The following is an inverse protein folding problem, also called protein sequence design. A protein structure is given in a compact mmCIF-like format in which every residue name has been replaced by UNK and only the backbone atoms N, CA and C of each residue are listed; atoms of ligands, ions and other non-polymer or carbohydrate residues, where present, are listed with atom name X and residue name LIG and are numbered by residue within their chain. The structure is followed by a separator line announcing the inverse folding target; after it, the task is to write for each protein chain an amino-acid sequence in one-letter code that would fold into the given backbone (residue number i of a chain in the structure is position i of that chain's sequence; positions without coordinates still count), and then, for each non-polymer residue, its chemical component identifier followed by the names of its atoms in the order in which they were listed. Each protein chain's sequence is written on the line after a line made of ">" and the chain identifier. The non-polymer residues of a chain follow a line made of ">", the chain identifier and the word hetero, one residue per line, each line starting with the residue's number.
data_IF_109453140043
#
_entry.id   IF_109453140043
#
_cell.length_a   1.000
_cell.length_b   1.000
_cell.length_c   1.000
_cell.angle_alpha   90.00
_cell.angle_beta   90.00
_cell.angle_gamma   90.00
#
_symmetry.space_group_name_H-M   'P 1'
#
loop_
_entity.id
_entity.type
_entity.pdbx_description
1 polymer ?
#
# COMPACT_ATOMS: atom_id res chain seq x y z
N UNK A 1 -24.82 12.27 -5.45
CA UNK A 1 -23.62 11.22 -5.89
C UNK A 1 -22.95 11.81 -6.23
N UNK A 2 -21.71 11.27 -5.49
CA UNK A 2 -20.35 12.59 -6.38
C UNK A 2 -19.71 11.75 -7.15
N UNK A 3 -19.28 12.84 -8.12
CA UNK A 3 -18.76 12.92 -9.34
C UNK A 3 -17.41 12.43 -9.77
N UNK A 4 -16.83 11.86 -10.58
CA UNK A 4 -15.43 10.83 -10.34
C UNK A 4 -15.00 11.82 -10.58
N UNK A 5 -14.28 13.55 -10.53
CA UNK A 5 -13.41 14.19 -10.78
C UNK A 5 -13.40 14.50 -9.31
N UNK A 6 -14.53 14.79 -8.35
CA UNK A 6 -14.64 15.12 -6.86
C UNK A 6 -13.97 13.78 -6.29
N UNK A 7 -13.81 12.71 -6.56
CA UNK A 7 -13.71 11.58 -5.84
C UNK A 7 -12.35 11.28 -6.07
N UNK A 8 -11.66 11.59 -7.84
CA UNK A 8 -10.31 11.60 -7.70
C UNK A 8 -9.41 12.62 -6.79
N UNK A 9 -10.19 14.03 -6.97
CA UNK A 9 -9.78 15.48 -6.22
C UNK A 9 -9.28 15.09 -4.89
N UNK A 10 -10.46 14.03 -4.24
CA UNK A 10 -10.14 14.04 -2.72
C UNK A 10 -8.80 13.18 -2.25
N UNK A 11 -9.24 11.75 -2.98
CA UNK A 11 -7.84 10.81 -2.89
C UNK A 11 -6.52 11.55 -3.29
N UNK A 12 -6.11 12.37 -4.05
CA UNK A 12 -5.08 12.72 -5.05
C UNK A 12 -4.66 14.07 -3.65
N UNK A 13 -5.40 14.57 -3.11
CA UNK A 13 -5.09 15.48 -2.20
C UNK A 13 -4.93 14.62 -0.92
N UNK A 14 -5.47 13.63 -0.68
CA UNK A 14 -5.23 12.74 1.04
C UNK A 14 -4.09 12.10 0.69
N UNK A 15 -3.61 11.48 -0.27
CA UNK A 15 -2.57 10.19 -0.61
C UNK A 15 -1.28 11.12 -1.11
N UNK A 16 -1.19 11.44 -2.49
CA UNK A 16 -0.23 12.75 -2.61
C UNK A 16 0.10 13.52 -2.04
N UNK A 17 -0.92 14.57 -1.86
CA UNK A 17 -0.49 15.85 -1.21
C UNK A 17 -0.65 15.88 0.14
N UNK A 18 -0.71 14.75 0.82
CA UNK A 18 -0.79 14.80 2.29
C UNK A 18 -2.05 15.26 2.57
N UNK A 19 -3.15 15.69 2.54
CA UNK A 19 -4.10 16.68 2.91
C UNK A 19 -4.95 15.32 3.76
N UNK A 20 -5.00 15.49 5.04
CA UNK A 20 -6.33 14.59 6.12
C UNK A 20 -7.57 14.77 5.96
N UNK A 21 -8.52 14.69 5.52
CA UNK A 21 -10.05 14.50 5.23
C UNK A 21 -10.52 15.41 6.01
N UNK A 22 -10.04 16.06 7.29
CA UNK A 22 -10.58 16.86 8.28
C UNK A 22 -10.33 18.39 7.44
N UNK A 23 -9.05 18.25 7.25
CA UNK A 23 -8.50 19.72 6.37
C UNK A 23 -9.29 20.15 5.10
N UNK A 24 -9.28 19.00 4.37
CA UNK A 24 -10.23 19.02 2.73
C UNK A 24 -11.18 19.47 3.42
N UNK A 25 -12.08 19.04 4.38
CA UNK A 25 -13.60 19.45 4.90
C UNK A 25 -13.22 21.02 4.98
N UNK A 26 -12.80 21.25 5.67
CA UNK A 26 -12.13 22.95 6.16
C UNK A 26 -11.82 23.47 4.97
N UNK A 27 -11.37 23.42 4.00
CA UNK A 27 -11.11 23.79 2.65
C UNK A 27 -12.28 24.31 1.97
N UNK A 28 -13.22 22.38 1.28
CA UNK A 28 -14.52 22.75 0.96
C UNK A 28 -15.61 23.76 1.25
N UNK A 29 -15.62 23.92 3.27
CA UNK A 29 -16.41 24.81 3.76
C UNK A 29 -16.00 26.28 3.30
N UNK A 30 -14.43 26.79 3.05
CA UNK A 30 -14.57 28.24 2.49
C UNK A 30 -15.38 28.37 1.23
N UNK A 31 -15.78 27.30 0.42
CA UNK A 31 -16.85 27.89 -0.50
C UNK A 31 -18.45 27.63 -0.15
N UNK A 32 -18.55 27.60 0.87
CA UNK A 32 -19.63 27.14 1.25
C UNK A 32 -20.68 25.84 1.76
N UNK A 33 -19.09 25.33 0.88
CA UNK A 33 -19.35 23.48 0.61
C UNK A 33 -19.28 22.24 2.03
N UNK A 34 -20.39 22.24 2.58
CA UNK A 34 -20.35 21.46 3.55
C UNK A 34 -20.27 19.68 3.67
N UNK A 35 -19.10 19.21 3.36
CA UNK A 35 -18.81 17.60 3.04
C UNK A 35 -17.71 17.16 4.37
N UNK A 36 -18.88 16.39 5.13
CA UNK A 36 -18.25 15.61 6.14
C UNK A 36 -17.27 14.62 6.35
N UNK A 37 -15.99 14.84 7.00
CA UNK A 37 -15.75 13.71 6.99
C UNK A 37 -15.47 12.43 6.96
N UNK A 38 -16.98 11.82 7.54
CA UNK A 38 -16.90 10.71 7.23
C UNK A 38 -17.75 10.19 5.84
N UNK A 39 -18.30 11.05 5.40
CA UNK A 39 -19.06 10.81 3.94
C UNK A 39 -17.35 11.07 2.98
N UNK A 40 -16.69 11.93 2.67
CA UNK A 40 -15.43 11.42 2.58
C UNK A 40 -14.29 10.00 2.12
N UNK A 41 -14.64 9.90 4.19
CA UNK A 41 -13.75 8.14 4.64
C UNK A 41 -14.66 7.15 3.92
N UNK A 42 -15.91 6.80 3.71
CA UNK A 42 -16.46 6.31 2.92
C UNK A 42 -16.22 6.08 1.68
N UNK A 43 -16.10 6.96 0.95
CA UNK A 43 -16.14 7.54 -0.30
C UNK A 43 -14.88 6.89 -0.86
N UNK A 44 -14.10 7.34 0.27
CA UNK A 44 -12.47 6.61 -0.30
C UNK A 44 -12.13 5.24 0.03
N UNK A 45 -13.05 4.69 1.19
CA UNK A 45 -12.97 3.27 1.07
C UNK A 45 -13.57 2.79 0.06
N UNK A 46 -14.71 2.79 -0.82
CA UNK A 46 -15.53 2.46 -1.93
C UNK A 46 -14.69 2.87 -3.02
N UNK A 47 -14.15 3.82 -3.19
CA UNK A 47 -12.33 3.76 -4.53
C UNK A 47 -11.73 2.65 -4.16
N UNK A 48 -11.18 2.85 -3.00
CA UNK A 48 -10.40 1.71 -2.49
C UNK A 48 -10.99 0.18 -2.83
N UNK A 49 -12.01 -0.21 -2.88
CA UNK A 49 -12.79 -1.19 -3.28
C UNK A 49 -13.09 -1.58 -4.90
N UNK A 50 -12.70 -0.39 -4.76
CA UNK A 50 -13.06 0.00 -7.01
C UNK A 50 -11.82 -0.86 -7.70
N UNK A 51 -10.77 -0.33 -7.03
CA UNK A 51 -9.05 -0.13 -7.71
C UNK A 51 -8.56 -1.35 -7.35
N UNK A 52 -9.78 -2.56 -6.80
CA UNK A 52 -8.69 -3.33 -6.07
C UNK A 52 -8.50 -4.39 -7.26
N UNK A 53 -8.99 -4.70 -8.31
CA UNK A 53 -8.54 -5.00 -9.44
C UNK A 53 -7.74 -4.60 -10.25
N UNK A 54 -6.86 -3.48 -9.92
CA UNK A 54 -5.95 -3.25 -10.80
C UNK A 54 -4.88 -3.24 -9.95
N UNK A 55 -5.21 -3.59 -8.60
CA UNK A 55 -3.59 -3.85 -7.61
C UNK A 55 -3.48 -5.36 -7.44
N UNK A 56 -4.37 -6.35 -7.72
CA UNK A 56 -4.41 -7.28 -7.92
C UNK A 56 -3.34 -7.79 -9.82
N UNK A 57 -3.95 -7.33 -10.77
CA UNK A 57 -3.33 -6.97 -12.15
C UNK A 57 -1.84 -6.64 -11.73
N UNK A 58 -1.48 -5.84 -10.74
CA UNK A 58 -0.21 -4.97 -10.78
C UNK A 58 0.51 -5.93 -9.88
N UNK A 59 0.12 -7.03 -8.67
CA UNK A 59 0.68 -8.32 -8.14
C UNK A 59 1.22 -8.65 -8.86
N UNK A 60 0.32 -9.12 -9.88
CA UNK A 60 0.41 -10.29 -11.14
C UNK A 60 1.88 -10.09 -11.68
N UNK A 61 1.56 -8.70 -12.18
CA UNK A 61 2.57 -8.44 -13.43
C UNK A 61 4.47 -8.04 -12.76
N UNK A 62 4.07 -7.84 -11.01
CA UNK A 62 4.91 -8.10 -10.39
C UNK A 62 5.69 -9.21 -9.94
N UNK A 63 5.07 -10.18 -10.40
CA UNK A 63 5.71 -11.51 -9.56
C UNK A 63 6.03 -11.88 -11.08
N UNK A 64 6.09 -10.89 -11.85
CA UNK A 64 7.01 -11.87 -12.80
C UNK A 64 8.37 -10.84 -13.83
N UNK A 65 8.38 -10.15 -12.31
CA UNK A 65 10.30 -9.24 -12.71
C UNK A 65 11.07 -9.95 -11.98
N UNK A 66 12.31 -10.89 -12.69
CA UNK A 66 13.40 -11.12 -12.19
C UNK A 66 13.75 -10.62 -11.12
N UNK A 67 13.54 -9.36 -10.64
CA UNK A 67 14.39 -8.59 -9.42
C UNK A 67 13.47 -7.85 -8.83
N UNK A 68 13.21 -8.26 -7.52
CA UNK A 68 12.37 -7.05 -6.95
C UNK A 68 13.20 -6.53 -5.43
N UNK A 69 12.26 -5.01 -5.07
CA UNK A 69 13.07 -4.56 -4.18
C UNK A 69 11.59 -5.33 -3.14
N UNK A 70 11.82 -5.35 -1.48
CA UNK A 70 10.70 -4.92 -0.81
C UNK A 70 11.60 -4.08 0.65
N UNK A 71 10.80 -3.34 1.26
CA UNK A 71 10.96 -3.01 2.59
C UNK A 71 9.40 -2.79 3.32
N UNK A 72 9.61 -2.91 4.38
CA UNK A 72 9.10 -2.66 5.76
C UNK A 72 9.07 -1.50 6.73
N UNK A 73 8.10 -0.54 6.52
CA UNK A 73 7.10 0.56 7.11
C UNK A 73 6.38 0.38 8.40
N UNK A 74 7.26 0.23 9.64
CA UNK A 74 6.25 0.15 10.84
C UNK A 74 5.09 1.41 10.73
N UNK A 75 3.73 1.04 11.13
CA UNK A 75 3.18 2.41 11.06
C UNK A 75 2.09 1.97 12.79
N UNK A 76 1.45 3.15 13.34
CA UNK A 76 0.65 3.22 14.29
C UNK A 76 -0.88 2.87 13.80
N UNK A 77 -1.64 2.06 14.30
CA UNK A 77 -2.78 1.56 13.80
C UNK A 77 -3.57 1.60 15.11
N UNK A 78 -4.73 2.04 15.33
CA UNK A 78 -6.13 2.13 16.13
C UNK A 78 -6.47 0.49 15.99
N UNK A 79 -6.77 -0.16 17.11
CA UNK A 79 -7.26 -1.53 17.69
C UNK A 79 -8.26 -0.91 17.81
N UNK A 80 -9.41 -1.96 16.26
CA UNK A 80 -11.23 -1.45 16.72
C UNK A 80 -11.70 -2.51 17.58
N UNK A 81 -10.90 -3.83 18.45
CA UNK A 81 -11.68 -4.80 19.45
C UNK A 81 -10.97 -4.83 20.68
N UNK A 82 -12.04 -4.69 21.26
CA UNK A 82 -11.73 -4.92 22.99
C UNK A 82 -11.24 -4.31 23.74
N UNK A 83 -9.97 -3.31 23.32
CA UNK A 83 -9.41 -2.54 23.49
C UNK A 83 -9.21 -0.84 22.82
N UNK A 84 -10.83 -0.25 22.91
CA UNK A 84 -10.88 1.03 22.05
C UNK A 84 -9.69 2.11 22.46
N UNK A 85 -9.05 2.64 22.14
CA UNK A 85 -8.37 3.90 22.15
C UNK A 85 -6.59 3.24 21.92
N UNK A 86 -6.15 2.21 22.09
CA UNK A 86 -4.73 1.74 22.46
C UNK A 86 -4.10 1.40 20.58
N UNK A 87 -3.20 1.85 20.43
CA UNK A 87 -2.08 2.27 19.25
C UNK A 87 -1.63 0.50 19.46
N UNK A 88 -2.09 0.01 17.94
CA UNK A 88 -0.95 -1.28 17.84
C UNK A 88 0.06 -1.05 16.76
N UNK A 89 1.09 -1.85 16.23
CA UNK A 89 2.14 -1.47 15.65
C UNK A 89 2.00 -2.34 14.28
N UNK A 90 1.44 -2.08 13.15
CA UNK A 90 1.22 -2.52 12.17
C UNK A 90 2.40 -1.99 11.14
N UNK A 91 2.20 -2.91 10.21
CA UNK A 91 3.48 -3.02 9.03
C UNK A 91 2.73 -2.90 7.61
N UNK A 92 2.82 -1.97 6.30
CA UNK A 92 3.58 -1.26 5.40
C UNK A 92 4.81 -2.30 4.80
N UNK A 93 4.15 -3.43 4.00
CA UNK A 93 5.20 -3.96 2.87
C UNK A 93 5.11 -2.96 2.12
N UNK A 94 6.06 -3.04 1.46
CA UNK A 94 6.48 -2.06 -0.37
C UNK A 94 6.89 -3.39 -1.01
N UNK A 95 6.74 -3.72 -1.95
CA UNK A 95 7.52 -4.78 -3.38
C UNK A 95 7.52 -3.49 -4.31
N UNK A 96 8.69 -3.29 -4.65
CA UNK A 96 8.91 -2.69 -6.19
C UNK A 96 9.73 -2.97 -6.87
N UNK A 97 9.67 -2.73 -8.20
CA UNK A 97 10.49 -2.70 -9.32
C UNK A 97 11.55 -1.87 -9.44
N UNK A 98 12.83 -2.76 -10.04
CA UNK A 98 14.23 -1.87 -9.96
C UNK A 98 14.06 -0.75 -10.63
N UNK A 99 14.23 0.74 -10.11
CA UNK A 99 14.59 2.11 -10.98
C UNK A 99 14.61 1.95 -12.59
N UNK A 100 16.05 0.66 -13.18
CA UNK A 100 16.13 1.15 -14.25
C UNK A 100 15.44 -0.38 -14.47
N UNK A 101 14.34 -0.87 -14.50
CA UNK A 101 13.40 -2.13 -15.37
C UNK A 101 13.20 -2.04 -16.55
N UNK A 102 12.56 -0.50 -16.49
CA UNK A 102 12.62 0.01 -17.72
C UNK A 102 13.39 -0.19 -19.22
N UNK A 103 14.44 0.14 -18.71
CA UNK A 103 15.72 -0.14 -20.39
C UNK A 103 15.70 -1.30 -19.81
N UNK A 104 14.95 -2.47 -19.50
CA UNK A 104 15.34 -3.58 -20.02
C UNK A 104 14.19 -4.76 -19.91
N UNK A 105 12.88 -3.51 -20.81
CA UNK A 105 11.67 -4.47 -21.02
C UNK A 105 10.52 -4.68 -19.91
N UNK A 106 10.93 -4.19 -18.57
CA UNK A 106 10.30 -4.04 -17.26
C UNK A 106 9.57 -3.27 -17.30
N UNK A 107 8.73 -3.42 -16.28
CA UNK A 107 7.55 -1.74 -16.06
C UNK A 107 7.66 -1.51 -14.31
N UNK A 108 7.43 -0.38 -14.23
CA UNK A 108 7.95 0.65 -13.03
C UNK A 108 6.40 -0.31 -12.08
N UNK A 109 6.77 -0.54 -11.09
CA UNK A 109 5.67 -1.03 -10.20
C UNK A 109 5.88 -0.93 -8.78
N UNK A 110 4.67 -0.10 -7.72
CA UNK A 110 4.76 -0.29 -6.44
C UNK A 110 3.44 -1.02 -5.71
N UNK A 111 3.56 -2.45 -5.20
CA UNK A 111 2.29 -2.90 -5.07
C UNK A 111 2.63 -2.69 -3.06
N UNK A 112 1.43 -2.60 -2.26
CA UNK A 112 1.82 -2.24 -0.85
C UNK A 112 1.20 -3.20 -0.28
N UNK A 113 1.32 -3.61 0.37
CA UNK A 113 0.46 -5.68 1.60
C UNK A 113 0.75 -4.66 2.74
N UNK A 114 -0.84 -4.54 3.59
CA UNK A 114 -0.91 -4.41 5.07
C UNK A 114 -0.80 -5.30 5.96
N UNK A 115 -0.12 -5.79 6.69
CA UNK A 115 -0.27 -6.69 7.83
C UNK A 115 -0.24 -6.18 9.48
N UNK A 116 -0.83 -6.90 10.21
CA UNK A 116 -0.42 -6.27 11.54
C UNK A 116 0.97 -6.61 12.39
N UNK A 117 1.64 -7.74 11.62
CA UNK A 117 2.35 -8.42 12.39
C UNK A 117 3.49 -8.16 11.36
N UNK A 118 5.24 -8.24 11.95
CA UNK A 118 6.14 -8.27 11.07
C UNK A 118 6.81 -9.41 10.89
N UNK A 119 5.80 -10.56 10.78
CA UNK A 119 5.98 -12.21 10.64
C UNK A 119 6.50 -12.16 9.19
N UNK A 120 7.28 -13.19 8.96
CA UNK A 120 8.23 -13.76 7.79
C UNK A 120 6.95 -14.15 7.00
N UNK A 121 5.75 -14.74 7.77
CA UNK A 121 4.34 -15.08 6.77
C UNK A 121 3.76 -14.40 5.90
N UNK A 122 3.60 -12.99 5.65
CA UNK A 122 3.32 -11.73 4.63
C UNK A 122 3.90 -12.16 3.73
N UNK A 123 5.34 -11.52 3.40
CA UNK A 123 5.78 -11.73 2.62
C UNK A 123 6.31 -13.16 1.69
N UNK A 124 6.38 -14.23 2.16
CA UNK A 124 6.07 -15.42 2.15
C UNK A 124 4.93 -15.81 1.40
N UNK A 125 3.40 -15.54 1.99
CA UNK A 125 2.38 -15.30 1.21
C UNK A 125 2.26 -14.19 -0.21
N UNK A 126 3.08 -13.22 -0.41
CA UNK A 126 3.15 -12.40 -1.14
C UNK A 126 3.73 -13.43 -2.19
N UNK A 127 4.31 -13.87 -2.01
CA UNK A 127 6.00 -14.20 -3.16
C UNK A 127 5.98 -15.41 -3.24
N UNK A 128 4.89 -16.21 -2.83
CA UNK A 128 4.59 -17.39 -3.15
C UNK A 128 5.16 -18.09 -4.33
N UNK A 129 4.83 -17.53 -5.34
CA UNK A 129 4.68 -18.74 -6.93
C UNK A 129 5.83 -17.55 -6.96
N UNK A 130 6.32 -16.70 -6.66
CA UNK A 130 7.41 -15.39 -7.44
C UNK A 130 8.77 -16.54 -7.56
N UNK A 131 9.75 -16.42 -8.73
CA UNK A 131 11.23 -17.00 -8.73
C UNK A 131 12.25 -15.53 -9.24
N UNK A 132 13.02 -15.11 -8.36
CA UNK A 132 13.85 -14.14 -8.77
C UNK A 132 14.88 -13.82 -7.27
N UNK A 133 15.57 -12.85 -7.82
CA UNK A 133 16.64 -12.11 -6.97
C UNK A 133 15.81 -11.05 -6.34
N UNK A 134 15.54 -11.12 -5.14
CA UNK A 134 15.26 -9.99 -3.46
C UNK A 134 15.97 -8.84 -3.06
N UNK A 135 15.86 -7.69 -3.39
CA UNK A 135 16.77 -7.03 -2.88
C UNK A 135 16.10 -5.93 -1.56
N UNK A 136 16.38 -6.38 -0.08
CA UNK A 136 15.64 -6.01 1.43
C UNK A 136 16.73 -5.40 1.82
N UNK A 137 16.94 -4.92 3.10
CA UNK A 137 17.52 -4.26 4.62
C UNK A 137 17.42 -6.11 4.88
N UNK A 138 18.81 -5.81 5.80
CA UNK A 138 18.68 -7.59 5.84
C UNK A 138 18.24 -8.08 7.54
N UNK A 139 16.67 -7.60 7.02
CA UNK A 139 15.92 -7.89 8.19
C UNK A 139 15.87 -9.43 7.97
N UNK A 140 16.00 -10.28 8.83
CA UNK A 140 16.00 -11.73 9.38
C UNK A 140 14.58 -12.43 8.80
N UNK A 141 13.39 -10.97 8.94
CA UNK A 141 12.06 -11.82 7.86
C UNK A 141 12.20 -12.31 6.68
N UNK A 142 13.26 -11.72 6.24
CA UNK A 142 13.47 -12.67 4.51
C UNK A 142 14.34 -13.58 4.52
N UNK A 143 15.08 -13.99 5.38
CA UNK A 143 15.80 -14.78 5.20
C UNK A 143 15.04 -16.29 5.49
N UNK A 144 13.91 -16.85 5.49
CA UNK A 144 13.16 -17.65 5.14
C UNK A 144 13.04 -17.97 3.70
N UNK A 145 12.96 -16.59 3.50
CA UNK A 145 12.53 -17.05 1.64
C UNK A 145 14.32 -16.96 1.18
N UNK A 146 15.69 -16.73 1.37
CA UNK A 146 16.76 -16.73 1.15
C UNK A 146 17.18 -18.32 1.00
N UNK A 147 16.64 -19.33 2.31
CA UNK A 147 16.65 -20.47 1.93
C UNK A 147 16.00 -21.51 0.89
N UNK A 148 14.94 -21.13 0.31
CA UNK A 148 14.57 -21.55 -1.48
C UNK A 148 15.39 -21.14 -2.80
N UNK A 149 16.12 -20.44 -2.66
CA UNK A 149 17.21 -19.87 -3.71
C UNK A 149 18.11 -18.48 -3.44
N UNK A 150 19.26 -19.03 -3.62
CA UNK A 150 20.52 -17.97 -3.59
C UNK A 150 19.98 -16.31 -3.77
N UNK A 151 20.30 -15.64 -2.10
CA UNK A 151 20.27 -14.19 -2.44
C UNK A 151 21.92 -13.90 -2.33
N UNK A 152 22.27 -11.99 -3.21
CA UNK A 152 23.08 -11.75 -3.36
C UNK A 152 22.75 -10.58 -2.24
#
# INVERSE_FOLDING_TARGET
>A
IATPELLAHIIISKFADHQPLYRQSLIYGRSGVHLSDSTMADWVGRCGVALEPLVKRLHELLLTQPILHADETPVNILKFNNNKGKLKQGYVWAYLTPQHCQSYGGFKAVVYDFAESRRNEHPKAFLDKWQGQLICDDYNGYKCLFNQKQAV
#
